data_IF_355529053141
#
_entry.id   IF_355529053141
#
_cell.length_a   1.000
_cell.length_b   1.000
_cell.length_c   1.000
_cell.angle_alpha   90.00
_cell.angle_beta   90.00
_cell.angle_gamma   90.00
#
_symmetry.space_group_name_H-M   'P 1'
#
loop_
_entity.id
_entity.type
_entity.pdbx_description
1 polymer ?
#
# COMPACT_ATOMS: atom_id res chain seq x y z
N UNK A 1 7.27 -6.40 -13.25
CA UNK A 1 8.87 -5.65 -12.48
C UNK A 1 9.17 -5.43 -13.07
N UNK A 2 10.65 -6.57 -13.98
CA UNK A 2 12.17 -6.60 -14.66
C UNK A 2 11.91 -5.16 -15.20
N UNK A 3 11.53 -5.10 -16.43
CA UNK A 3 11.39 -3.44 -17.23
C UNK A 3 11.46 -2.12 -16.13
N UNK A 4 10.80 -1.94 -15.27
CA UNK A 4 10.71 -0.97 -14.35
C UNK A 4 12.38 -1.07 -13.48
N UNK A 5 12.59 -2.43 -13.27
CA UNK A 5 13.81 -2.25 -12.32
C UNK A 5 14.70 -2.22 -13.57
N UNK A 6 14.97 -2.83 -14.64
CA UNK A 6 16.05 -2.68 -15.56
C UNK A 6 16.07 -1.33 -16.09
N UNK A 7 15.55 -0.31 -15.37
CA UNK A 7 15.44 1.33 -16.15
C UNK A 7 15.93 1.57 -14.59
N UNK A 8 16.21 0.96 -13.34
CA UNK A 8 16.46 1.49 -12.14
C UNK A 8 15.54 2.53 -11.72
N UNK A 9 13.95 2.44 -11.87
CA UNK A 9 12.97 3.27 -11.69
C UNK A 9 12.52 2.11 -10.31
N UNK A 10 11.11 3.02 -9.96
CA UNK A 10 10.67 2.88 -8.49
C UNK A 10 9.16 2.11 -9.02
N UNK A 11 8.75 0.74 -8.23
CA UNK A 11 8.07 -0.11 -9.13
C UNK A 11 6.91 0.21 -7.49
N UNK A 12 5.79 0.34 -8.20
CA UNK A 12 4.71 0.12 -6.56
C UNK A 12 2.73 -0.15 -7.28
N UNK A 13 3.03 -1.62 -7.67
CA UNK A 13 1.76 -2.12 -8.01
C UNK A 13 0.64 -2.43 -7.17
N UNK A 14 -0.14 -2.48 -7.38
CA UNK A 14 -1.61 -2.21 -6.80
C UNK A 14 -1.79 -3.53 -6.17
N UNK A 15 -2.35 -3.56 -4.92
CA UNK A 15 -2.50 -4.82 -4.27
C UNK A 15 -4.00 -5.15 -3.61
N UNK A 16 -4.84 -5.77 -3.11
CA UNK A 16 -6.02 -6.17 -2.85
C UNK A 16 -6.01 -7.10 -1.69
N UNK A 17 -4.71 -7.73 -1.51
CA UNK A 17 -4.94 -8.88 -0.44
C UNK A 17 -3.47 -9.14 0.20
N UNK A 18 -3.32 -10.13 1.20
CA UNK A 18 -1.69 -10.29 1.68
C UNK A 18 -0.89 -10.80 1.26
N UNK A 19 -1.25 -11.97 0.41
CA UNK A 19 -0.94 -13.07 -0.46
C UNK A 19 -0.05 -12.55 -1.61
N UNK A 20 -1.04 -10.95 -2.17
CA UNK A 20 -0.12 -10.30 -3.34
C UNK A 20 0.36 -9.39 -2.66
N UNK A 21 0.52 -8.83 -1.59
CA UNK A 21 1.28 -7.84 -1.01
C UNK A 21 3.20 -8.77 -0.97
N UNK A 22 3.13 -10.06 -0.42
CA UNK A 22 4.25 -10.55 -0.79
C UNK A 22 4.62 -11.32 -1.63
N UNK A 23 3.87 -11.62 -2.71
CA UNK A 23 4.53 -11.84 -3.87
C UNK A 23 4.77 -10.64 -4.73
N UNK A 24 4.47 -9.76 -4.82
CA UNK A 24 4.59 -8.24 -5.02
C UNK A 24 6.04 -7.99 -4.49
N UNK A 25 6.35 -8.30 -3.66
CA UNK A 25 7.97 -7.52 -2.74
C UNK A 25 8.85 -8.64 -3.02
N UNK A 26 7.88 -9.81 -2.80
CA UNK A 26 9.53 -10.99 -3.39
C UNK A 26 9.66 -11.22 -5.03
N UNK A 27 9.10 -10.52 -5.81
CA UNK A 27 9.22 -10.12 -7.09
C UNK A 27 9.80 -8.63 -7.32
N UNK A 28 10.15 -8.03 -5.70
CA UNK A 28 10.92 -6.83 -6.57
C UNK A 28 10.00 -5.42 -6.55
N UNK A 29 9.14 -5.56 -5.91
CA UNK A 29 8.11 -4.10 -5.63
C UNK A 29 8.81 -3.57 -4.50
N UNK A 30 9.06 -2.08 -4.73
CA UNK A 30 9.94 -1.37 -3.34
C UNK A 30 8.72 -0.75 -2.70
N UNK A 31 7.43 -0.80 -2.61
CA UNK A 31 6.64 -0.59 -2.42
C UNK A 31 5.56 -0.93 -2.97
N UNK A 32 4.13 -1.35 -2.07
CA UNK A 32 2.93 -1.57 -2.25
C UNK A 32 1.86 -0.97 -2.31
N UNK A 33 0.89 -0.38 -3.28
CA UNK A 33 -0.68 0.21 -3.13
C UNK A 33 -1.64 -0.58 -2.97
N UNK A 34 -2.18 -0.31 -1.45
CA UNK A 34 -3.39 -0.94 -1.56
C UNK A 34 -4.75 -0.40 -2.37
N UNK A 35 -5.80 -0.82 -2.67
CA UNK A 35 -6.15 -0.16 -3.30
C UNK A 35 -7.56 -1.36 -3.98
N UNK A 36 -8.89 -0.81 -3.65
CA UNK A 36 -9.00 0.36 -3.14
C UNK A 36 -9.46 0.68 -1.96
N UNK A 37 -8.59 1.67 -0.82
CA UNK A 37 -8.39 1.63 0.13
C UNK A 37 -9.67 1.40 1.25
N UNK A 38 -11.07 2.36 0.77
CA UNK A 38 -12.04 2.61 1.31
C UNK A 38 -12.91 1.33 1.60
N UNK A 39 -12.93 -0.18 0.42
CA UNK A 39 -13.05 -0.99 0.40
C UNK A 39 -12.76 -1.87 1.41
N UNK A 40 -11.16 -1.84 2.09
CA UNK A 40 -10.48 -2.79 2.80
C UNK A 40 -9.96 -2.29 4.18
N UNK A 41 -10.79 -1.18 4.21
CA UNK A 41 -10.06 0.15 5.40
C UNK A 41 -8.35 -0.13 5.92
N UNK A 42 -8.58 0.92 7.02
CA UNK A 42 -7.52 1.15 7.78
C UNK A 42 -6.77 -0.37 8.99
N UNK A 43 -8.01 -0.81 8.72
CA UNK A 43 -7.65 -2.08 9.57
C UNK A 43 -7.15 -3.64 9.03
N UNK A 44 -7.41 -3.51 7.85
CA UNK A 44 -6.52 -4.29 7.11
C UNK A 44 -4.89 -4.01 6.89
N UNK A 45 -4.98 -2.45 6.42
CA UNK A 45 -3.56 -2.42 6.77
C UNK A 45 -2.61 -2.73 7.63
N UNK A 46 -3.00 -2.54 9.41
CA UNK A 46 -2.42 -3.06 10.57
C UNK A 46 -2.56 -4.49 10.29
N UNK A 47 -3.59 -5.29 10.13
CA UNK A 47 -3.45 -6.69 9.78
C UNK A 47 -2.58 -7.58 8.77
N UNK A 48 -1.97 -6.54 7.99
CA UNK A 48 -1.16 -6.91 6.92
C UNK A 48 0.04 -6.65 7.67
N UNK A 49 0.65 -5.45 7.94
CA UNK A 49 1.67 -5.29 8.71
C UNK A 49 2.02 -5.83 10.30
N UNK A 50 1.32 -6.53 10.64
CA UNK A 50 1.71 -7.48 11.52
C UNK A 50 2.77 -8.68 11.22
N UNK A 51 2.50 -9.61 9.93
CA UNK A 51 3.69 -10.33 9.45
C UNK A 51 4.15 -9.55 8.47
N UNK A 52 4.22 -8.77 7.74
CA UNK A 52 4.36 -8.18 6.66
C UNK A 52 4.94 -6.93 6.92
N UNK A 53 5.15 -6.51 8.10
CA UNK A 53 5.90 -4.70 8.87
C UNK A 53 7.03 -4.40 7.82
N UNK A 54 7.48 -5.10 7.37
CA UNK A 54 8.87 -4.69 6.67
C UNK A 54 8.46 -4.30 4.92
N UNK A 55 7.25 -4.55 4.58
CA UNK A 55 6.77 -4.13 3.52
C UNK A 55 6.48 -2.80 3.76
N UNK A 56 6.93 -1.99 2.45
CA UNK A 56 6.30 -0.40 2.65
C UNK A 56 4.64 -0.11 1.94
N UNK A 57 3.70 0.39 2.50
CA UNK A 57 2.46 0.38 1.95
C UNK A 57 2.39 1.79 1.82
N UNK A 58 1.31 1.90 0.55
CA UNK A 58 0.85 3.43 0.55
C UNK A 58 -0.73 2.98 0.09
N UNK A 59 -1.64 3.23 0.99
CA UNK A 59 -3.06 2.70 0.92
C UNK A 59 -3.99 4.20 -0.23
N UNK A 60 -4.58 4.00 -1.41
CA UNK A 60 -5.42 4.66 -1.91
C UNK A 60 -6.63 4.30 -2.37
N UNK A 61 -7.70 5.31 -2.22
CA UNK A 61 -9.02 5.50 -2.95
C UNK A 61 -10.18 5.57 -1.27
N UNK A 62 -10.66 6.88 -1.29
CA UNK A 62 -11.69 7.47 -0.13
C UNK A 62 -10.59 7.34 1.31
N UNK A 63 -9.69 8.08 0.85
CA UNK A 63 -8.45 8.48 1.96
C UNK A 63 -9.15 9.95 1.97
N UNK A 64 -9.41 10.44 3.56
CA UNK A 64 -9.60 12.19 3.42
C UNK A 64 -8.91 12.58 4.88
N UNK A 65 -9.10 13.89 5.15
CA UNK A 65 -9.29 14.49 6.23
C UNK A 65 -9.54 13.84 7.78
N UNK A 66 -10.46 12.77 7.90
CA UNK A 66 -11.28 12.74 8.92
C UNK A 66 -10.90 11.19 9.03
N UNK A 67 -10.39 10.30 8.06
CA UNK A 67 -9.58 8.84 8.09
C UNK A 67 -8.06 9.08 7.93
N UNK A 68 -7.49 10.28 7.64
CA UNK A 68 -5.85 9.64 7.55
C UNK A 68 -5.00 9.45 8.37
N UNK A 69 -5.26 9.92 9.50
CA UNK A 69 -4.65 9.91 10.76
C UNK A 69 -4.49 8.30 11.31
N UNK A 70 -5.99 6.97 11.00
CA UNK A 70 -6.06 5.76 11.12
C UNK A 70 -5.01 5.02 10.27
N UNK A 71 -4.62 5.48 8.89
CA UNK A 71 -4.46 4.72 7.82
C UNK A 71 -2.57 5.06 8.16
N UNK A 72 -2.23 6.25 8.76
CA UNK A 72 -0.79 6.44 9.62
C UNK A 72 -0.18 5.57 10.68
N UNK A 73 -1.61 5.64 11.34
CA UNK A 73 -0.83 4.91 12.59
C UNK A 73 -1.27 3.40 12.49
N UNK A 74 -1.77 2.95 11.45
CA UNK A 74 -1.77 1.46 10.82
C UNK A 74 -0.56 1.02 9.70
N UNK A 75 0.59 2.11 10.05
CA UNK A 75 1.86 1.70 9.08
C UNK A 75 1.94 2.15 7.73
N UNK A 76 1.01 3.06 7.30
CA UNK A 76 0.98 3.65 6.25
C UNK A 76 2.22 4.28 6.08
N UNK A 77 3.08 4.64 4.43
CA UNK A 77 4.06 5.36 4.80
C UNK A 77 3.90 6.92 4.03
N UNK A 78 3.04 6.41 3.18
CA UNK A 78 2.37 7.53 2.46
C UNK A 78 0.55 7.28 2.22
N UNK A 79 -0.27 8.34 1.84
CA UNK A 79 -1.25 8.16 1.34
C UNK A 79 -1.24 8.54 -0.13
N UNK A 80 -1.81 7.54 -0.93
CA UNK A 80 -2.84 8.43 -2.45
C UNK A 80 -4.09 8.80 -2.32
N UNK A 81 -3.99 10.40 -2.52
CA UNK A 81 -4.86 11.77 -1.86
C UNK A 81 -5.45 11.81 -3.90
N UNK A 82 -6.91 11.50 -3.71
CA UNK A 82 -7.51 11.57 -4.94
C UNK A 82 -8.55 13.05 -4.81
N UNK A 83 -9.63 12.68 -5.23
CA UNK A 83 -10.85 13.34 -5.23
C UNK A 83 -11.19 14.27 -4.20
N UNK A 84 -11.32 13.33 -3.59
CA UNK A 84 -11.33 13.67 -1.53
C UNK A 84 -10.35 14.22 -0.59
N UNK A 85 -9.53 14.36 -0.87
CA UNK A 85 -8.72 14.60 0.19
C UNK A 85 -8.09 16.14 0.08
#
# INVERSE_FOLDING_TARGET
>A
MRFVKAEGKTMIPGIFTPTEAFRAYEWGADIVKVFPADALGHSFLKGVQGPLGHIPIIPTGGIDLDNLVSYRQAGAIAIGAGAHC
#
